data_IF_250846485728
#
_entry.id   IF_250846485728
#
_cell.length_a   1.000
_cell.length_b   1.000
_cell.length_c   1.000
_cell.angle_alpha   90.00
_cell.angle_beta   90.00
_cell.angle_gamma   90.00
#
_symmetry.space_group_name_H-M   'P 1'
#
loop_
_entity.id
_entity.type
_entity.pdbx_description
1 polymer ?
#
# COMPACT_ATOMS: atom_id res chain seq x y z
N UNK A 1 -7.60 -0.24 -4.69
CA UNK A 1 -6.65 -1.60 -4.62
C UNK A 1 -6.13 -1.43 -3.32
N UNK A 2 -6.03 -2.89 -3.13
CA UNK A 2 -4.84 -3.20 -2.40
C UNK A 2 -3.94 -4.53 -2.12
N UNK A 3 -2.82 -5.01 -1.53
CA UNK A 3 -2.23 -5.98 -2.08
C UNK A 3 -1.33 -6.35 -2.79
N UNK A 4 -0.97 -7.90 -3.55
CA UNK A 4 -0.23 -7.81 -4.32
C UNK A 4 -0.41 -7.39 -5.32
N UNK A 5 -1.68 -7.13 -6.42
CA UNK A 5 -2.25 -5.97 -6.99
C UNK A 5 -1.54 -4.60 -7.11
N UNK A 6 -1.39 -4.09 -5.73
CA UNK A 6 -1.14 -2.63 -5.78
C UNK A 6 0.57 -2.93 -5.87
N UNK A 7 1.28 -3.72 -5.48
CA UNK A 7 2.68 -3.94 -5.80
C UNK A 7 3.20 -3.86 -7.01
N UNK A 8 2.38 -4.72 -7.80
CA UNK A 8 2.15 -4.96 -9.38
C UNK A 8 1.88 -3.99 -10.02
N UNK A 9 0.69 -2.96 -9.66
CA UNK A 9 0.55 -2.20 -10.46
C UNK A 9 1.68 -0.94 -10.35
N UNK A 10 2.63 -0.73 -9.22
CA UNK A 10 3.57 0.31 -9.00
C UNK A 10 4.80 -0.08 -10.04
N UNK A 11 4.55 -1.87 -10.17
CA UNK A 11 6.25 -2.39 -10.96
C UNK A 11 7.06 -2.50 -10.01
N UNK A 12 6.40 -2.90 -8.56
CA UNK A 12 8.09 -3.35 -7.67
C UNK A 12 8.15 -5.07 -7.81
N UNK A 13 7.00 -5.83 -8.47
CA UNK A 13 6.82 -7.27 -8.87
C UNK A 13 6.55 -7.48 -10.49
N UNK A 14 6.88 -8.54 -10.90
CA UNK A 14 5.78 -9.30 -11.91
C UNK A 14 5.38 -10.18 -12.07
N UNK A 15 5.03 -10.25 -10.39
CA UNK A 15 3.96 -11.60 -10.38
C UNK A 15 3.00 -10.48 -10.76
N UNK A 16 2.12 -11.62 -11.28
CA UNK A 16 0.38 -11.57 -11.24
C UNK A 16 -0.72 -11.94 -10.05
N UNK A 17 -1.33 -11.10 -9.46
CA UNK A 17 -2.67 -11.41 -8.65
C UNK A 17 -3.22 -12.76 -9.11
N UNK A 18 -3.27 -13.43 -8.72
CA UNK A 18 -4.20 -14.26 -8.45
C UNK A 18 -5.28 -14.08 -8.00
N UNK A 19 -5.56 -13.14 -7.22
CA UNK A 19 -7.09 -12.97 -6.26
C UNK A 19 -7.14 -11.27 -6.46
N UNK A 20 -7.95 -10.46 -6.01
CA UNK A 20 -8.10 -8.98 -6.38
C UNK A 20 -8.57 -8.78 -4.73
N UNK A 21 -7.75 -7.51 -4.51
CA UNK A 21 -7.72 -7.13 -3.29
C UNK A 21 -8.23 -5.56 -3.23
N UNK A 22 -9.62 -5.19 -2.40
CA UNK A 22 -9.94 -4.41 -2.47
C UNK A 22 -10.38 -3.36 -0.84
N UNK A 23 -10.04 -2.64 -0.61
CA UNK A 23 -9.83 -2.01 0.67
C UNK A 23 -11.29 -0.96 0.26
N UNK A 24 -12.23 -1.22 0.95
CA UNK A 24 -13.50 -0.32 0.80
C UNK A 24 -13.99 0.71 2.25
N UNK A 25 -14.63 1.60 2.27
CA UNK A 25 -15.46 1.75 3.74
C UNK A 25 -17.08 1.42 3.55
N UNK A 26 -17.39 0.79 2.60
CA UNK A 26 -18.56 -0.06 2.90
C UNK A 26 -18.33 -1.07 2.64
N UNK A 27 -16.86 -1.93 3.85
CA UNK A 27 -16.75 -3.31 4.18
C UNK A 27 -17.31 -3.13 5.84
N UNK A 28 -18.31 -3.85 5.53
CA UNK A 28 -18.93 -4.07 7.54
C UNK A 28 -17.42 -5.23 8.23
N UNK A 29 -17.03 -5.57 7.97
CA UNK A 29 -16.11 -7.28 8.33
C UNK A 29 -14.42 -6.52 8.38
N UNK A 30 -14.00 -7.09 9.29
CA UNK A 30 -12.60 -6.74 8.86
C UNK A 30 -11.80 -7.06 7.74
N UNK A 31 -12.45 -8.49 7.13
CA UNK A 31 -11.99 -8.99 6.04
C UNK A 31 -13.01 -10.24 5.86
N UNK A 32 -13.03 -10.37 4.17
CA UNK A 32 -14.47 -11.38 3.54
C UNK A 32 -13.33 -11.58 2.32
N UNK A 33 -13.94 -12.97 2.22
CA UNK A 33 -13.53 -13.39 0.75
C UNK A 33 -14.74 -13.60 0.06
N UNK A 34 -15.01 -13.36 -1.10
CA UNK A 34 -16.52 -13.32 -2.04
C UNK A 34 -15.77 -13.98 -3.40
N UNK A 35 -16.58 -14.73 -4.19
CA UNK A 35 -16.86 -15.10 -5.53
C UNK A 35 -17.59 -14.58 -6.44
N UNK A 36 -17.24 -13.85 -7.23
CA UNK A 36 -17.88 -13.31 -8.20
C UNK A 36 -17.29 -14.00 -9.70
N UNK A 37 -18.24 -14.94 -10.67
CA UNK A 37 -17.99 -15.07 -11.79
C UNK A 37 -16.67 -15.76 -11.61
N UNK A 38 -16.13 -17.15 -11.03
CA UNK A 38 -15.17 -17.91 -10.55
C UNK A 38 -13.72 -17.14 -9.85
N UNK A 39 -13.83 -15.65 -9.97
CA UNK A 39 -12.78 -15.01 -9.33
C UNK A 39 -13.29 -14.60 -7.95
N UNK A 40 -12.57 -15.15 -7.25
CA UNK A 40 -12.56 -14.85 -5.65
C UNK A 40 -11.51 -13.42 -5.43
N UNK A 41 -12.34 -12.58 -4.99
CA UNK A 41 -11.94 -11.09 -4.86
C UNK A 41 -11.82 -11.09 -2.85
N UNK A 42 -10.82 -10.58 -2.02
CA UNK A 42 -10.92 -10.24 -0.91
C UNK A 42 -11.36 -8.99 -0.62
N UNK A 43 -12.64 -8.61 0.18
CA UNK A 43 -12.43 -7.30 0.81
C UNK A 43 -11.99 -6.95 1.99
N UNK A 44 -11.78 -6.03 2.36
CA UNK A 44 -10.86 -5.06 3.79
C UNK A 44 -11.89 -4.35 3.87
N UNK A 45 -11.68 -4.31 5.60
CA UNK A 45 -12.52 -2.66 6.00
C UNK A 45 -10.93 -1.65 6.42
N UNK A 46 -11.21 -0.48 6.08
CA UNK A 46 -9.50 0.05 6.33
C UNK A 46 -9.91 0.38 7.93
N UNK A 47 -8.52 0.72 7.84
CA UNK A 47 -8.14 1.15 9.16
C UNK A 47 -8.46 2.04 9.98
N UNK A 48 -8.82 3.51 8.96
CA UNK A 48 -9.84 4.78 8.97
C UNK A 48 -10.64 4.80 7.83
N UNK A 49 -11.42 5.96 7.86
CA UNK A 49 -12.14 6.17 6.72
C UNK A 49 -11.29 6.93 5.56
N UNK A 50 -11.74 6.20 4.42
CA UNK A 50 -11.04 6.63 3.35
C UNK A 50 -11.78 7.92 2.70
N UNK A 51 -11.08 8.81 2.47
CA UNK A 51 -11.39 10.02 2.04
C UNK A 51 -10.81 10.48 0.67
N UNK A 52 -11.20 11.45 -0.10
CA UNK A 52 -10.40 11.95 -1.28
C UNK A 52 -9.24 12.09 -1.08
N UNK A 53 -9.05 13.28 0.24
CA UNK A 53 -8.04 13.97 0.59
C UNK A 53 -6.07 12.35 1.03
N UNK A 54 -6.85 11.53 1.89
CA UNK A 54 -5.95 10.82 2.04
C UNK A 54 -6.05 9.65 1.50
N UNK A 55 -6.69 8.81 0.38
CA UNK A 55 -6.70 7.71 -0.47
C UNK A 55 -5.67 7.34 -0.85
N UNK A 56 -4.47 8.70 -1.16
CA UNK A 56 -3.24 8.15 -1.73
C UNK A 56 -2.17 8.00 -0.56
N UNK A 57 -2.38 8.15 0.22
CA UNK A 57 -1.20 7.96 1.75
C UNK A 57 -2.13 7.06 2.21
N UNK A 58 -2.93 6.76 2.29
CA UNK A 58 -3.63 4.95 3.20
C UNK A 58 -3.02 4.12 1.69
N UNK A 59 -2.98 4.30 0.60
CA UNK A 59 -2.78 3.17 -0.29
C UNK A 59 -0.82 3.09 -0.40
N UNK A 60 -0.02 4.54 0.26
CA UNK A 60 1.28 4.30 -0.01
C UNK A 60 1.57 3.62 1.73
N UNK A 61 0.82 3.73 2.55
CA UNK A 61 0.85 2.96 4.09
C UNK A 61 0.57 1.68 3.64
N UNK A 62 -0.32 1.55 3.01
CA UNK A 62 -0.72 -0.31 2.72
C UNK A 62 0.06 -0.86 1.76
N UNK A 63 0.97 0.16 1.04
CA UNK A 63 2.08 -0.19 -0.31
C UNK A 63 3.54 -0.91 0.79
N UNK A 64 3.59 0.20 1.90
CA UNK A 64 4.74 -0.20 2.75
C UNK A 64 4.20 -1.04 3.71
N UNK A 65 3.55 -1.97 4.17
CA UNK A 65 2.71 -3.15 5.22
C UNK A 65 3.13 -4.09 4.32
N UNK A 66 3.03 -4.44 3.18
CA UNK A 66 3.42 -5.63 2.66
C UNK A 66 4.72 -5.73 1.47
N UNK A 67 5.75 -4.13 1.32
CA UNK A 67 6.23 -4.31 -0.03
C UNK A 67 7.74 -5.02 0.36
N UNK A 68 7.76 -5.29 1.63
CA UNK A 68 9.27 -6.26 1.78
C UNK A 68 8.78 -8.15 1.45
N UNK A 69 7.93 -7.90 1.99
CA UNK A 69 6.88 -9.38 1.08
C UNK A 69 6.94 -9.97 -0.29
N UNK A 70 6.51 -9.01 -1.29
CA UNK A 70 5.94 -9.18 -3.00
C UNK A 70 7.34 -8.50 -3.69
N UNK A 71 8.15 -7.31 -3.27
CA UNK A 71 9.16 -6.64 -4.43
C UNK A 71 9.91 -7.90 -4.35
N UNK A 72 10.41 -7.95 -5.60
CA UNK A 72 11.13 -7.77 -6.52
C UNK A 72 12.41 -7.46 -6.65
N UNK A 73 12.49 -6.13 -6.36
CA UNK A 73 13.57 -5.12 -6.35
C UNK A 73 13.97 -5.24 -5.53
N UNK A 74 15.41 -5.08 -5.34
CA UNK A 74 16.62 -4.58 -4.12
C UNK A 74 17.46 -3.75 -4.44
N UNK A 75 18.15 -3.22 -3.74
CA UNK A 75 19.02 -1.91 -3.54
C UNK A 75 18.42 -0.50 -4.32
N UNK A 76 19.48 -0.32 -5.51
CA UNK A 76 18.95 1.35 -5.82
C UNK A 76 18.21 0.93 -7.09
N UNK A 77 17.57 -0.20 -7.33
CA UNK A 77 16.45 -0.22 -8.35
C UNK A 77 14.88 -0.14 -7.79
N UNK A 78 15.24 -0.84 -6.10
CA UNK A 78 14.08 -0.55 -5.24
C UNK A 78 13.87 1.03 -5.23
N UNK A 79 14.75 1.83 -4.44
CA UNK A 79 14.61 3.00 -3.98
C UNK A 79 14.23 3.96 -5.04
N UNK A 80 14.68 3.59 -6.36
CA UNK A 80 14.48 4.51 -7.65
C UNK A 80 13.24 4.73 -7.52
N UNK A 81 12.48 2.92 -7.96
CA UNK A 81 11.04 2.66 -8.34
C UNK A 81 10.28 3.38 -7.46
N UNK A 82 10.57 3.23 -5.45
CA UNK A 82 10.24 4.43 -4.46
C UNK A 82 9.57 5.58 -4.91
N UNK A 83 10.64 6.52 -5.23
CA UNK A 83 10.71 8.12 -5.67
C UNK A 83 9.75 7.74 -6.84
N UNK A 84 9.98 7.13 -7.64
CA UNK A 84 9.04 7.43 -8.90
C UNK A 84 7.71 7.14 -8.87
N UNK A 85 7.52 5.90 -7.59
CA UNK A 85 5.75 6.22 -7.15
C UNK A 85 5.18 7.05 -6.13
N UNK A 86 6.59 7.74 -5.01
CA UNK A 86 5.88 9.01 -4.58
C UNK A 86 5.76 10.25 -5.59
N UNK A 87 6.59 10.58 -6.90
CA UNK A 87 6.41 11.42 -7.48
C UNK A 87 5.47 11.53 -8.37
N UNK A 88 5.07 10.78 -8.78
CA UNK A 88 3.91 10.40 -9.29
C UNK A 88 2.37 10.25 -8.92
N UNK A 89 2.36 9.84 -7.71
CA UNK A 89 1.36 10.04 -6.59
C UNK A 89 1.08 11.27 -6.03
N UNK A 90 1.91 11.96 -5.57
CA UNK A 90 2.14 13.08 -4.94
C UNK A 90 1.37 12.97 -3.35
N UNK A 91 2.05 12.13 -3.17
CA UNK A 91 1.99 11.70 -1.53
C UNK A 91 2.41 12.99 -1.16
N UNK A 92 0.92 13.00 0.27
CA UNK A 92 1.26 14.33 1.08
C UNK A 92 2.01 13.45 2.65
N UNK A 93 3.44 13.46 2.58
CA UNK A 93 3.82 12.99 4.04
C UNK A 93 2.88 13.50 5.63
N UNK A 94 2.90 15.07 5.37
CA UNK A 94 2.10 15.31 6.67
C UNK A 94 0.87 14.87 6.94
N UNK A 95 -0.07 13.97 5.77
CA UNK A 95 -1.16 13.07 6.12
C UNK A 95 -0.60 11.64 6.16
N UNK A 96 0.28 11.41 5.77
CA UNK A 96 1.06 10.27 6.06
C UNK A 96 2.13 10.30 7.39
N UNK A 97 2.19 11.20 8.12
CA UNK A 97 2.76 11.31 9.33
C UNK A 97 1.22 10.70 10.55
N UNK A 98 0.39 11.52 10.36
CA UNK A 98 -0.70 11.42 11.18
C UNK A 98 -1.79 9.90 10.88
N UNK A 99 -1.56 9.36 9.85
CA UNK A 99 -2.18 8.02 10.06
C UNK A 99 -0.67 6.75 10.27
N UNK A 100 0.24 7.24 10.07
CA UNK A 100 1.43 6.22 10.06
C UNK A 100 1.23 5.29 11.40
N UNK A 101 1.12 5.75 12.58
CA UNK A 101 0.35 5.03 13.90
C UNK A 101 -0.97 3.84 13.99
N UNK A 102 -1.40 3.76 12.69
CA UNK A 102 -2.49 2.93 12.84
C UNK A 102 -1.90 1.96 11.93
N UNK A 103 -0.80 1.53 11.18
CA UNK A 103 -0.29 0.52 10.48
C UNK A 103 0.51 -0.27 11.26
N UNK A 104 1.12 -1.25 11.10
CA UNK A 104 2.07 -2.03 11.49
C UNK A 104 3.38 -1.70 11.73
N UNK A 105 4.41 -2.40 12.72
CA UNK A 105 5.70 -1.55 12.71
C UNK A 105 6.40 -1.69 11.54
N UNK A 106 6.30 -3.06 10.51
CA UNK A 106 7.24 -2.52 9.18
C UNK A 106 7.05 -1.45 8.62
N UNK A 107 6.00 -0.69 9.19
CA UNK A 107 6.01 0.35 7.30
C UNK A 107 6.77 1.29 8.20
N UNK A 108 7.30 1.29 9.64
CA UNK A 108 7.95 2.07 9.44
C UNK A 108 9.48 2.12 9.39
N UNK A 109 9.96 0.62 9.29
CA UNK A 109 11.15 -0.18 8.67
C UNK A 109 11.29 -0.12 7.00
N UNK A 110 10.41 -0.50 6.80
CA UNK A 110 10.30 -0.23 5.10
C UNK A 110 10.16 0.94 4.51
N UNK A 111 9.91 2.44 5.15
CA UNK A 111 10.09 3.48 4.80
C UNK A 111 11.57 4.35 5.12
N UNK A 112 12.12 3.18 6.40
CA UNK A 112 13.94 3.89 6.68
C UNK A 112 14.65 2.97 5.45
N UNK A 113 14.05 1.72 5.27
CA UNK A 113 14.52 1.17 4.28
C UNK A 113 14.98 1.63 2.79
N UNK A 114 13.80 2.22 2.38
CA UNK A 114 13.34 3.11 1.02
C UNK A 114 13.98 4.22 1.09
N UNK A 115 14.74 4.49 1.95
CA UNK A 115 14.98 6.16 1.87
C UNK A 115 14.74 6.83 2.16
N UNK A 116 12.89 7.36 3.03
CA UNK A 116 11.90 8.08 2.81
C UNK A 116 12.06 9.18 4.35
N UNK A 117 13.21 8.51 5.37
CA UNK A 117 12.83 9.16 6.89
C UNK A 117 12.60 10.57 6.33
N UNK A 118 13.42 11.04 5.87
CA UNK A 118 13.48 12.70 5.59
C UNK A 118 12.41 13.44 5.50
N UNK A 119 11.18 12.70 5.04
CA UNK A 119 10.11 13.27 4.22
C UNK A 119 9.33 13.42 5.97
N UNK A 120 9.58 12.39 6.82
CA UNK A 120 8.79 12.32 8.12
C UNK A 120 9.14 12.93 9.37
N UNK A 121 9.97 14.17 8.82
CA UNK A 121 10.47 14.82 9.92
C UNK A 121 9.84 16.10 10.24
#
# INVERSE_FOLDING_TARGET
>A
MTGLSLVNKYGFTSQNPSVYEICTNEATTKQRKIDIDGNTLIIYKPLTIITKDNIKELEFLNLMSIIDKYSELSGIEYKNKLREYINKTKINFAIVKEYISLFPAVVYKNIYEGGLMNELV
#
